data_IF_036714313999
#
_entry.id   IF_036714313999
#
_cell.length_a   1.000
_cell.length_b   1.000
_cell.length_c   1.000
_cell.angle_alpha   90.00
_cell.angle_beta   90.00
_cell.angle_gamma   90.00
#
_symmetry.space_group_name_H-M   'P 1'
#
loop_
_entity.id
_entity.type
_entity.pdbx_description
1 polymer ?
#
# COMPACT_ATOMS: atom_id res chain seq x y z
N UNK A 1 38.94 -54.50 41.71
CA UNK A 1 39.03 -53.03 41.38
C UNK A 1 38.11 -52.45 40.55
N UNK A 2 37.15 -51.24 40.83
CA UNK A 2 36.07 -50.70 40.65
C UNK A 2 37.47 -49.66 40.22
N UNK A 3 37.05 -48.58 38.76
CA UNK A 3 37.42 -47.17 38.34
C UNK A 3 36.76 -46.50 38.91
N UNK A 4 36.98 -45.53 39.77
CA UNK A 4 36.12 -43.93 39.79
C UNK A 4 35.70 -43.10 38.51
N UNK A 5 34.83 -43.13 37.94
CA UNK A 5 34.98 -41.95 37.18
C UNK A 5 35.08 -40.59 37.58
N UNK A 6 35.80 -39.60 37.59
CA UNK A 6 35.95 -38.30 37.48
C UNK A 6 35.18 -37.36 36.65
N UNK A 7 34.10 -37.12 37.32
CA UNK A 7 33.35 -36.17 36.14
C UNK A 7 34.06 -34.41 36.43
N UNK A 8 34.86 -34.33 35.65
CA UNK A 8 35.00 -32.91 35.18
C UNK A 8 34.20 -31.81 35.23
N UNK A 9 34.32 -30.87 36.11
CA UNK A 9 33.37 -29.90 36.92
C UNK A 9 33.74 -28.80 35.81
N UNK A 10 33.89 -28.65 34.31
CA UNK A 10 34.58 -27.22 33.90
C UNK A 10 33.69 -26.43 34.27
N UNK A 11 34.42 -25.49 34.69
CA UNK A 11 33.25 -23.50 34.69
C UNK A 11 32.89 -23.81 33.67
N UNK A 12 31.18 -23.41 34.07
CA UNK A 12 30.15 -23.22 33.03
C UNK A 12 30.52 -21.39 32.12
N UNK A 13 31.15 -20.87 31.37
CA UNK A 13 31.42 -19.43 31.26
C UNK A 13 30.48 -18.49 31.31
N UNK A 14 30.44 -17.74 31.90
CA UNK A 14 29.41 -16.42 31.78
C UNK A 14 28.45 -16.35 31.04
N UNK A 15 27.61 -16.67 30.54
CA UNK A 15 26.34 -16.52 29.32
C UNK A 15 26.54 -14.79 29.49
N UNK A 16 27.11 -14.14 28.49
CA UNK A 16 27.39 -12.48 27.94
C UNK A 16 26.22 -12.16 27.58
N UNK A 17 25.72 -11.23 28.39
CA UNK A 17 24.63 -10.50 27.66
C UNK A 17 24.55 -9.63 26.33
N UNK A 18 23.61 -10.36 25.83
CA UNK A 18 23.54 -9.84 24.19
C UNK A 18 23.52 -8.27 24.32
N UNK A 19 24.12 -7.61 23.41
CA UNK A 19 24.19 -6.01 23.33
C UNK A 19 22.44 -5.64 23.07
N UNK A 20 22.43 -4.44 23.58
CA UNK A 20 21.15 -3.83 23.17
C UNK A 20 21.29 -3.73 21.62
N UNK A 21 22.28 -3.39 20.73
CA UNK A 21 22.30 -3.09 19.55
C UNK A 21 22.28 -4.74 19.01
N UNK A 22 22.47 -5.35 19.47
CA UNK A 22 22.09 -7.10 18.88
C UNK A 22 20.62 -7.48 19.19
N UNK A 23 20.06 -7.09 20.18
CA UNK A 23 18.79 -7.75 20.63
C UNK A 23 17.52 -6.61 19.45
N UNK A 24 17.91 -5.37 19.15
CA UNK A 24 17.06 -4.44 18.43
C UNK A 24 17.06 -5.14 16.70
N UNK A 25 18.42 -5.48 16.63
CA UNK A 25 18.87 -5.46 15.28
C UNK A 25 17.70 -7.41 14.93
N UNK A 26 17.23 -8.12 15.96
CA UNK A 26 17.27 -9.45 15.61
C UNK A 26 15.43 -9.05 15.86
N UNK A 27 15.48 -8.37 17.03
CA UNK A 27 13.64 -7.80 16.76
C UNK A 27 12.99 -7.28 16.00
N UNK A 28 14.13 -6.41 15.21
CA UNK A 28 13.42 -5.89 13.82
C UNK A 28 13.53 -6.80 12.63
N UNK A 29 14.41 -7.76 12.74
CA UNK A 29 14.55 -8.79 11.48
C UNK A 29 13.48 -9.60 11.37
N UNK A 30 12.69 -10.41 12.77
CA UNK A 30 12.20 -10.98 13.31
C UNK A 30 10.53 -10.28 12.97
N UNK A 31 10.47 -9.04 13.11
CA UNK A 31 9.24 -8.48 12.87
C UNK A 31 8.91 -8.54 11.39
N UNK A 32 10.20 -7.81 10.64
CA UNK A 32 10.42 -7.79 9.13
C UNK A 32 9.75 -9.12 8.74
N UNK A 33 10.18 -10.38 8.96
CA UNK A 33 10.08 -11.55 8.80
C UNK A 33 8.32 -11.74 8.43
N UNK A 34 7.77 -11.78 9.54
CA UNK A 34 6.53 -11.62 10.34
C UNK A 34 5.58 -11.25 9.23
N UNK A 35 6.40 -9.36 9.14
CA UNK A 35 5.50 -8.96 8.36
C UNK A 35 5.32 -8.88 6.56
N UNK A 36 5.92 -9.49 6.38
CA UNK A 36 6.44 -10.19 5.01
C UNK A 36 5.82 -11.28 4.60
N UNK A 37 5.66 -12.41 5.56
CA UNK A 37 4.32 -13.41 5.30
C UNK A 37 3.39 -12.73 5.14
N UNK A 38 3.07 -11.95 6.60
CA UNK A 38 1.64 -11.84 6.11
C UNK A 38 1.28 -10.72 5.30
N UNK A 39 2.11 -10.11 4.67
CA UNK A 39 1.88 -9.66 3.10
C UNK A 39 1.64 -10.41 1.80
N UNK A 40 2.47 -11.81 1.77
CA UNK A 40 2.22 -12.17 0.78
C UNK A 40 1.41 -13.30 0.94
N UNK A 41 0.73 -13.71 2.23
CA UNK A 41 -0.20 -14.47 2.45
C UNK A 41 -1.70 -13.68 2.59
N UNK A 42 -1.67 -12.37 2.48
CA UNK A 42 -2.81 -11.63 2.82
C UNK A 42 -3.61 -11.25 1.59
N UNK A 43 -5.02 -11.30 1.84
CA UNK A 43 -5.98 -11.31 0.38
C UNK A 43 -5.82 -9.86 0.53
N UNK A 44 -6.26 -8.95 1.44
CA UNK A 44 -6.43 -7.26 1.14
C UNK A 44 -5.41 -6.83 0.21
N UNK A 45 -5.82 -5.66 -0.50
CA UNK A 45 -4.51 -4.85 -0.70
C UNK A 45 -3.40 -5.32 -1.84
N UNK A 46 -4.02 -6.57 -2.53
CA UNK A 46 -2.90 -7.15 -3.80
C UNK A 46 -2.81 -6.00 -5.04
N UNK A 47 -3.39 -5.38 -5.07
CA UNK A 47 -2.82 -3.93 -5.84
C UNK A 47 -1.70 -3.46 -5.85
N UNK A 48 -1.47 -3.04 -4.34
CA UNK A 48 -0.21 -2.91 -3.84
C UNK A 48 0.56 -3.66 -3.59
N UNK A 49 0.05 -4.72 -3.39
CA UNK A 49 1.76 -6.00 -3.10
C UNK A 49 2.56 -6.02 -4.37
N UNK A 50 1.41 -6.14 -5.95
CA UNK A 50 1.85 -6.51 -6.89
C UNK A 50 2.72 -5.43 -7.83
N UNK A 51 2.74 -4.39 -7.05
CA UNK A 51 3.74 -3.04 -6.88
C UNK A 51 4.87 -2.90 -6.21
N UNK A 52 4.49 -3.35 -4.77
CA UNK A 52 5.49 -3.30 -4.09
C UNK A 52 5.60 -4.47 -3.34
N UNK A 53 6.06 -5.68 -3.67
CA UNK A 53 5.72 -6.90 -3.07
C UNK A 53 6.68 -7.03 -1.66
N UNK A 54 7.80 -6.50 -1.51
CA UNK A 54 8.47 -6.20 -0.51
C UNK A 54 8.36 -5.43 0.62
N UNK A 55 7.95 -6.11 1.83
CA UNK A 55 7.96 -4.83 2.54
C UNK A 55 9.54 -4.43 3.12
N UNK A 56 9.59 -3.28 3.45
CA UNK A 56 10.53 -2.68 3.76
C UNK A 56 10.13 -1.70 4.65
N UNK A 57 11.32 -1.07 5.89
CA UNK A 57 11.32 0.21 6.21
C UNK A 57 11.64 1.76 5.59
N UNK A 58 12.00 1.65 4.40
CA UNK A 58 12.01 2.40 3.65
C UNK A 58 10.87 2.78 2.00
N UNK A 59 10.67 4.34 2.51
CA UNK A 59 9.61 5.14 1.91
C UNK A 59 9.23 3.99 0.35
N UNK A 60 8.74 3.63 -0.32
CA UNK A 60 8.59 3.77 -1.75
C UNK A 60 8.73 4.92 -2.58
N UNK A 61 8.85 6.22 -1.87
CA UNK A 61 9.11 7.33 -2.49
C UNK A 61 7.37 7.65 -3.42
N UNK A 62 6.36 7.39 -3.15
CA UNK A 62 5.23 7.60 -3.90
C UNK A 62 4.43 8.62 -2.30
N UNK A 63 3.97 9.52 -3.52
CA UNK A 63 3.23 10.98 -2.66
C UNK A 63 1.60 10.29 -1.91
N UNK A 64 0.87 11.33 -1.54
CA UNK A 64 -0.06 11.20 -0.63
C UNK A 64 -1.34 10.49 -2.08
N UNK A 65 -1.30 11.43 -2.81
CA UNK A 65 -2.41 11.60 -4.35
C UNK A 65 -1.87 10.08 -4.93
N UNK A 66 -0.84 9.38 -5.05
CA UNK A 66 -0.20 8.17 -5.70
C UNK A 66 -0.57 6.93 -5.08
N UNK A 67 -0.31 7.34 -3.62
CA UNK A 67 -0.92 6.08 -2.17
C UNK A 67 -2.56 6.00 -2.36
N UNK A 68 -3.17 7.11 -2.66
CA UNK A 68 -4.23 7.50 -2.74
C UNK A 68 -5.12 6.14 -3.93
N UNK A 69 -4.38 6.61 -4.77
CA UNK A 69 -4.78 6.25 -6.72
C UNK A 69 -4.43 4.87 -6.26
N UNK A 70 -3.22 4.25 -6.02
CA UNK A 70 -3.09 3.08 -6.41
C UNK A 70 -3.63 2.25 -5.19
N UNK A 71 -4.22 2.51 -3.96
CA UNK A 71 -5.06 1.46 -3.04
C UNK A 71 -6.20 1.81 -3.30
N UNK A 72 -7.18 2.88 -4.10
CA UNK A 72 -8.03 2.93 -4.34
C UNK A 72 -8.65 3.72 -3.27
N UNK A 73 -7.71 4.20 -1.91
CA UNK A 73 -8.82 5.07 -1.13
C UNK A 73 -8.48 6.45 -1.34
N UNK A 74 -9.54 7.42 -0.66
CA UNK A 74 -9.35 8.60 -0.54
C UNK A 74 -11.06 8.61 -0.81
N UNK A 75 -11.03 9.91 -1.70
CA UNK A 75 -12.27 10.29 -2.42
C UNK A 75 -13.23 10.05 -3.10
N UNK A 76 -12.85 8.61 -3.60
CA UNK A 76 -13.40 7.85 -4.85
C UNK A 76 -14.98 7.50 -4.00
N UNK A 77 -16.11 7.33 -4.40
CA UNK A 77 -17.09 6.70 -4.16
C UNK A 77 -17.26 5.72 -4.14
N UNK A 78 -16.96 4.60 -4.79
CA UNK A 78 -16.62 2.96 -4.60
C UNK A 78 -16.12 2.92 -3.09
N UNK A 79 -14.49 3.81 -2.65
CA UNK A 79 -14.29 3.46 -1.44
C UNK A 79 -15.49 5.02 -0.61
N UNK A 80 -15.80 5.13 -0.55
CA UNK A 80 -16.82 5.75 0.21
C UNK A 80 -17.98 4.73 1.15
N UNK A 81 -18.55 3.89 -0.22
CA UNK A 81 -19.44 3.27 -0.06
C UNK A 81 -18.82 2.04 0.93
N UNK A 82 -17.68 1.89 0.39
CA UNK A 82 -17.38 0.37 1.36
C UNK A 82 -17.19 0.52 2.73
N UNK A 83 -17.12 1.97 3.20
CA UNK A 83 -17.26 2.40 4.61
C UNK A 83 -18.27 3.28 4.95
N UNK A 84 -19.51 2.94 4.67
CA UNK A 84 -20.79 3.43 4.65
C UNK A 84 -21.07 4.99 4.92
N UNK A 85 -19.87 5.39 4.47
CA UNK A 85 -19.86 6.91 3.81
C UNK A 85 -20.37 7.79 2.45
N UNK A 86 -20.87 6.80 1.66
CA UNK A 86 -21.93 7.01 1.11
C UNK A 86 -22.91 5.88 0.61
N UNK A 87 -23.92 6.00 0.71
CA UNK A 87 -25.23 5.12 -0.41
C UNK A 87 -25.29 4.66 -1.54
N UNK A 88 -24.30 5.33 -2.36
CA UNK A 88 -23.51 4.82 -3.38
C UNK A 88 -22.48 4.70 -3.89
N UNK A 89 -21.76 4.26 -5.09
CA UNK A 89 -20.38 4.09 -5.36
C UNK A 89 -20.27 5.00 -7.17
N UNK A 90 -22.01 5.68 -7.43
CA UNK A 90 -21.60 6.38 -7.97
C UNK A 90 -20.48 8.00 -8.23
N UNK A 91 -20.10 7.88 -10.03
CA UNK A 91 -19.39 9.45 -10.15
C UNK A 91 -20.38 10.50 -10.13
N UNK A 92 -20.53 11.47 -10.57
CA UNK A 92 -21.56 12.67 -11.15
C UNK A 92 -21.90 12.30 -12.37
N UNK A 93 -21.05 11.33 -13.15
CA UNK A 93 -21.10 11.10 -14.55
C UNK A 93 -22.27 9.53 -14.75
N UNK A 94 -22.42 9.48 -13.67
CA UNK A 94 -23.43 8.18 -13.78
C UNK A 94 -22.90 6.90 -13.34
N UNK A 95 -21.66 6.57 -13.79
CA UNK A 95 -20.90 5.56 -13.82
C UNK A 95 -19.92 5.15 -12.47
N UNK A 96 -19.55 4.00 -12.23
CA UNK A 96 -18.73 3.70 -11.15
C UNK A 96 -17.47 4.71 -10.82
N UNK A 97 -17.63 5.33 -9.75
CA UNK A 97 -16.50 6.21 -9.26
C UNK A 97 -15.44 5.23 -8.36
N UNK A 98 -14.74 4.84 -9.03
CA UNK A 98 -13.56 4.30 -9.01
C UNK A 98 -12.42 4.72 -9.52
N UNK A 99 -11.16 4.81 -9.10
CA UNK A 99 -9.39 5.13 -9.82
C UNK A 99 -9.09 4.63 -11.33
N UNK A 100 -9.96 3.81 -11.48
CA UNK A 100 -9.80 3.61 -12.92
C UNK A 100 -10.49 4.31 -13.95
N UNK A 101 -12.04 4.60 -13.75
CA UNK A 101 -12.71 5.01 -14.07
C UNK A 101 -12.32 6.52 -14.11
N UNK A 102 -11.79 7.42 -13.01
CA UNK A 102 -11.65 8.81 -13.24
C UNK A 102 -9.97 8.92 -14.00
N UNK A 103 -9.37 8.14 -14.35
CA UNK A 103 -7.84 7.91 -15.03
C UNK A 103 -8.22 7.71 -16.21
N UNK A 104 -9.65 6.78 -16.48
CA UNK A 104 -9.41 6.31 -18.11
C UNK A 104 -10.59 7.10 -18.55
N UNK A 105 -11.94 7.07 -18.14
CA UNK A 105 -12.80 7.17 -19.17
C UNK A 105 -14.43 8.26 -18.58
N UNK A 106 -13.84 9.46 -17.35
CA UNK A 106 -14.88 10.14 -16.81
C UNK A 106 -14.50 11.29 -17.77
N UNK A 107 -15.84 12.16 -17.98
CA UNK A 107 -15.32 12.89 -18.58
C UNK A 107 -15.48 14.44 -18.08
N UNK A 108 -15.19 14.20 -16.97
CA UNK A 108 -15.19 15.36 -16.21
C UNK A 108 -13.56 15.20 -16.02
N UNK A 109 -12.91 14.22 -16.61
CA UNK A 109 -11.40 14.19 -15.98
C UNK A 109 -10.71 14.17 -17.86
N UNK A 110 -11.06 14.25 -19.11
CA UNK A 110 -10.65 13.95 -20.04
C UNK A 110 -9.69 14.51 -20.39
N UNK A 111 -9.16 16.03 -19.50
CA UNK A 111 -7.65 16.51 -19.58
C UNK A 111 -6.57 15.44 -19.02
N UNK A 112 -6.59 14.67 -17.87
CA UNK A 112 -5.85 13.69 -17.33
C UNK A 112 -5.89 12.72 -17.93
N UNK A 113 -6.85 12.45 -18.71
CA UNK A 113 -6.77 10.37 -18.75
C UNK A 113 -6.10 9.81 -18.91
N UNK A 114 -5.58 8.63 -18.64
CA UNK A 114 -4.63 7.72 -19.59
C UNK A 114 -5.22 6.91 -20.63
N UNK A 115 -4.69 6.52 -21.40
CA UNK A 115 -5.19 5.02 -22.24
C UNK A 115 -6.26 4.28 -21.06
N UNK A 116 -6.72 3.62 -21.82
CA UNK A 116 -7.47 2.53 -20.89
C UNK A 116 -6.63 1.37 -20.90
N UNK A 117 -6.27 0.75 -19.56
CA UNK A 117 -5.69 -0.31 -19.97
C UNK A 117 -6.33 -1.97 -20.06
N UNK A 118 -5.73 -2.78 -20.78
CA UNK A 118 -6.30 -4.24 -21.10
C UNK A 118 -6.39 -4.71 -19.65
N UNK A 119 -7.06 -5.49 -19.15
CA UNK A 119 -7.65 -6.08 -17.63
C UNK A 119 -5.94 -6.97 -17.61
N UNK A 120 -5.42 -7.59 -17.95
CA UNK A 120 -4.06 -8.23 -18.49
C UNK A 120 -3.00 -7.42 -17.98
N UNK A 121 -3.25 -5.96 -18.74
CA UNK A 121 -2.39 -5.02 -18.57
C UNK A 121 -2.12 -4.13 -17.53
N UNK A 122 -3.34 -4.14 -16.64
CA UNK A 122 -3.32 -3.32 -15.43
C UNK A 122 -2.27 -2.87 -14.70
N UNK A 123 -1.49 -4.08 -14.29
CA UNK A 123 -0.56 -3.75 -13.47
C UNK A 123 0.81 -3.04 -14.05
N UNK A 124 0.80 -3.66 -15.47
CA UNK A 124 2.26 -2.60 -16.31
C UNK A 124 1.61 -1.18 -16.06
N UNK A 125 0.48 -1.00 -16.52
CA UNK A 125 -0.09 0.00 -16.99
C UNK A 125 -0.10 1.20 -15.40
N UNK A 126 -0.56 0.58 -14.26
CA UNK A 126 0.12 1.20 -13.16
C UNK A 126 1.93 1.66 -13.16
N UNK A 127 2.65 0.87 -13.13
CA UNK A 127 4.02 0.66 -13.19
C UNK A 127 4.06 2.07 -14.57
N UNK A 128 4.14 1.96 -15.25
CA UNK A 128 4.04 3.17 -16.60
C UNK A 128 3.73 4.22 -15.75
N UNK A 129 2.66 4.11 -15.00
CA UNK A 129 1.98 5.91 -14.60
C UNK A 129 2.94 6.33 -13.46
N UNK A 130 3.46 5.35 -12.52
CA UNK A 130 4.67 5.55 -11.59
C UNK A 130 5.79 5.91 -11.57
N UNK A 131 6.31 5.44 -12.43
CA UNK A 131 7.55 5.37 -12.95
C UNK A 131 7.97 6.64 -13.72
N UNK A 132 7.01 7.17 -14.83
CA UNK A 132 7.35 8.18 -15.69
C UNK A 132 6.67 9.23 -14.98
N UNK A 133 7.68 10.92 -14.80
CA UNK A 133 7.85 11.87 -14.04
C UNK A 133 6.21 12.30 -14.74
N UNK A 134 6.38 12.62 -16.17
CA UNK A 134 5.02 13.39 -17.00
C UNK A 134 3.79 13.13 -15.95
N UNK A 135 3.23 11.27 -16.06
CA UNK A 135 2.65 10.71 -15.64
C UNK A 135 1.89 11.05 -14.47
N UNK A 136 3.26 10.85 -13.66
CA UNK A 136 2.77 11.19 -12.58
C UNK A 136 2.13 12.73 -11.87
N UNK A 137 3.02 13.15 -12.52
CA UNK A 137 2.15 14.65 -12.59
C UNK A 137 0.98 15.19 -12.98
N UNK A 138 0.77 14.39 -14.37
CA UNK A 138 -0.85 13.87 -14.84
C UNK A 138 -1.96 13.74 -13.66
N UNK A 139 -1.12 12.53 -12.67
CA UNK A 139 -1.96 12.06 -11.92
C UNK A 139 -2.24 12.89 -10.51
N UNK A 140 -1.33 13.25 -10.29
CA UNK A 140 -1.05 14.14 -9.36
C UNK A 140 -2.58 15.31 -9.48
N UNK A 141 -2.35 16.13 -10.74
CA UNK A 141 -3.11 17.01 -10.77
C UNK A 141 -4.71 16.25 -11.28
N UNK A 142 -4.85 15.13 -11.56
CA UNK A 142 -5.89 14.16 -11.41
C UNK A 142 -7.00 14.67 -9.95
N UNK A 143 -5.95 13.44 -9.11
CA UNK A 143 -6.50 13.50 -8.06
C UNK A 143 -6.84 14.35 -6.98
N UNK A 144 -5.98 15.96 -7.25
CA UNK A 144 -6.52 17.38 -6.73
C UNK A 144 -7.78 17.59 -7.50
N UNK A 145 -7.84 16.88 -8.46
CA UNK A 145 -9.14 17.41 -8.83
C UNK A 145 -10.78 16.84 -7.97
N UNK A 146 -9.96 15.74 -8.22
CA UNK A 146 -11.29 14.80 -7.62
C UNK A 146 -11.42 14.69 -6.03
N UNK A 147 -10.18 15.34 -5.25
CA UNK A 147 -10.41 15.60 -3.71
C UNK A 147 -11.38 16.99 -3.68
N UNK A 148 -10.88 18.36 -4.32
CA UNK A 148 -11.50 18.92 -4.51
C UNK A 148 -13.14 19.18 -4.53
N UNK A 149 -13.50 18.32 -5.61
CA UNK A 149 -14.92 17.78 -6.09
C UNK A 149 -15.78 17.44 -5.07
N UNK A 150 -15.33 16.48 -4.06
CA UNK A 150 -15.83 15.42 -3.10
C UNK A 150 -15.56 16.35 -1.49
N UNK A 151 -15.05 16.97 -2.04
CA UNK A 151 -15.29 18.63 -0.72
C UNK A 151 -16.62 18.88 -0.45
N UNK A 152 -16.83 19.33 -1.78
CA UNK A 152 -18.63 19.91 -1.92
C UNK A 152 -19.77 18.77 -1.88
N UNK A 153 -19.52 17.81 -1.24
CA UNK A 153 -20.60 16.52 -1.14
C UNK A 153 -20.65 16.18 0.08
N UNK A 154 -19.86 16.67 1.01
CA UNK A 154 -19.91 16.63 2.61
C UNK A 154 -21.29 17.83 3.38
N UNK A 155 -21.46 18.40 2.38
CA UNK A 155 -22.26 19.60 2.81
C UNK A 155 -23.92 19.08 2.77
N UNK A 156 -23.92 18.69 1.51
CA UNK A 156 -25.55 17.94 1.82
C UNK A 156 -26.22 17.04 2.12
N UNK A 157 -25.77 16.29 2.98
CA UNK A 157 -26.37 15.38 4.21
C UNK A 157 -26.18 16.16 5.40
N UNK A 158 -26.41 17.18 6.04
CA UNK A 158 -26.84 17.15 7.18
C UNK A 158 -28.01 18.18 7.14
#
# INVERSE_FOLDING_TARGET
>A
MKATNAQTNYPKKPSQKPSLSYLKAEIKSAALSIWHDNWDNGENGRSTHDLVPRVSNKPVGWNREEIMFVTGHGPFPSYLLRFNLRIHDKCSCGEKGDPIHYATKCPFTLSWNFETPKVSLKLQWLKNILTNNFSRTRLRLLMRFICDENNHIVEDNN
#
